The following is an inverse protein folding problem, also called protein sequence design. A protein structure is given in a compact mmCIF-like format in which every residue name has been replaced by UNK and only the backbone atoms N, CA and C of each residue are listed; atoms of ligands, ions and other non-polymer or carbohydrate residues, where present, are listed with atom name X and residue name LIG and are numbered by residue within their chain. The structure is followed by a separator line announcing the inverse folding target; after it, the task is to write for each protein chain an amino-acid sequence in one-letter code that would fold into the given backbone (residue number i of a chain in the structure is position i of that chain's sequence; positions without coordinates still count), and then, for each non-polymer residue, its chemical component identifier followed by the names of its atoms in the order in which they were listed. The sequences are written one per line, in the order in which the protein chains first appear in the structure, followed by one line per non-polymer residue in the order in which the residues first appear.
data_IF_558994223644
#
_entry.id   IF_558994223644
#
_cell.length_a   1.000
_cell.length_b   1.000
_cell.length_c   1.000
_cell.angle_alpha   90.00
_cell.angle_beta   90.00
_cell.angle_gamma   90.00
#
_symmetry.space_group_name_H-M   'P 1'
#
loop_
_entity.id
_entity.type
_entity.pdbx_description
1 polymer ?
#
# COMPACT_ATOMS: atom_id res chain seq x y z
N UNK A 1 45.89 0.72 -5.41
CA UNK A 1 44.52 0.98 -4.41
C UNK A 1 44.83 0.24 -3.08
N UNK A 2 44.51 1.07 -1.89
CA UNK A 2 44.19 0.20 -0.64
C UNK A 2 43.05 -0.76 -1.26
N UNK A 3 42.25 -2.10 -0.22
CA UNK A 3 41.48 -3.12 0.29
C UNK A 3 40.39 -2.21 0.33
N UNK A 4 40.25 -0.80 0.83
CA UNK A 4 39.32 -0.01 1.60
C UNK A 4 38.77 0.45 0.64
N UNK A 5 39.66 1.00 -0.50
CA UNK A 5 39.33 2.14 -1.43
C UNK A 5 38.27 1.03 -2.33
N UNK A 6 38.95 0.08 -3.29
CA UNK A 6 38.08 -0.82 -4.02
C UNK A 6 36.54 -0.85 -3.54
N UNK A 7 36.69 -1.95 -1.98
CA UNK A 7 35.36 -1.87 -1.16
C UNK A 7 34.08 -0.60 -1.54
N UNK A 8 34.90 0.91 -0.74
CA UNK A 8 33.90 2.03 -1.30
C UNK A 8 33.42 2.33 -2.42
N UNK A 9 34.25 1.62 -3.62
CA UNK A 9 34.11 2.33 -4.64
C UNK A 9 33.01 1.38 -5.21
N UNK A 10 33.03 -0.54 -4.72
CA UNK A 10 32.05 -1.18 -5.47
C UNK A 10 30.94 -0.69 -4.85
N UNK A 11 30.50 -0.57 -3.91
CA UNK A 11 29.32 0.23 -2.64
C UNK A 11 29.06 1.33 -3.41
N UNK A 12 29.61 2.49 -3.76
CA UNK A 12 29.26 3.48 -4.37
C UNK A 12 28.22 2.96 -5.70
N UNK A 13 29.17 2.15 -6.78
CA UNK A 13 28.83 1.12 -7.77
C UNK A 13 27.12 0.25 -7.50
N UNK A 14 27.05 -0.36 -6.61
CA UNK A 14 26.13 -1.27 -6.32
C UNK A 14 25.12 -0.26 -6.52
N UNK A 15 25.15 1.37 -4.97
CA UNK A 15 23.90 1.80 -4.61
C UNK A 15 23.57 2.57 -5.97
N UNK A 16 24.28 3.13 -7.30
CA UNK A 16 24.08 3.80 -8.41
C UNK A 16 23.25 2.92 -9.22
N UNK A 17 23.75 1.39 -9.24
CA UNK A 17 22.60 0.87 -10.39
C UNK A 17 21.44 0.26 -9.58
N UNK A 18 21.83 0.00 -8.22
CA UNK A 18 20.26 -0.24 -7.30
C UNK A 18 19.45 0.87 -7.68
N UNK A 19 19.50 2.58 -7.05
CA UNK A 19 19.22 3.49 -7.80
C UNK A 19 18.80 3.78 -9.39
N UNK A 20 19.35 2.95 -10.30
CA UNK A 20 18.96 3.32 -11.99
C UNK A 20 17.83 2.51 -11.67
N UNK A 21 17.78 1.14 -11.22
CA UNK A 21 16.47 0.00 -11.25
C UNK A 21 15.64 0.19 -10.67
N UNK A 22 15.83 0.80 -9.56
CA UNK A 22 14.43 1.61 -8.80
C UNK A 22 13.79 2.85 -9.47
N UNK A 23 14.88 3.39 -10.15
CA UNK A 23 13.85 4.15 -11.11
C UNK A 23 13.29 3.76 -12.70
N UNK A 24 13.67 2.52 -13.08
CA UNK A 24 12.84 1.86 -13.71
C UNK A 24 11.44 0.95 -13.40
N UNK A 25 11.63 0.77 -11.93
CA UNK A 25 10.57 0.17 -11.33
C UNK A 25 9.48 1.18 -11.23
N UNK A 26 9.98 2.41 -11.09
CA UNK A 26 8.50 3.18 -10.76
C UNK A 26 7.49 3.28 -12.09
N UNK A 27 8.53 2.95 -13.35
CA UNK A 27 7.64 2.78 -14.61
C UNK A 27 7.09 1.55 -14.57
N UNK A 28 7.54 0.43 -14.05
CA UNK A 28 6.28 -0.61 -13.79
C UNK A 28 5.78 -0.79 -12.92
N UNK A 29 5.95 -0.24 -12.03
CA UNK A 29 4.83 0.51 -10.78
C UNK A 29 3.41 0.81 -11.39
N UNK A 30 3.80 2.16 -12.22
CA UNK A 30 2.84 3.00 -12.63
C UNK A 30 2.25 2.17 -13.70
N UNK A 31 3.08 1.89 -15.00
CA UNK A 31 2.49 1.54 -15.95
C UNK A 31 1.41 0.09 -15.86
N UNK A 32 2.50 -0.73 -15.34
CA UNK A 32 1.47 -2.05 -15.32
C UNK A 32 -0.04 -2.56 -15.32
N UNK A 33 -0.20 -1.86 -13.88
CA UNK A 33 -1.88 -1.99 -13.41
C UNK A 33 -2.94 -1.42 -14.75
N UNK A 34 -2.03 -0.20 -15.25
CA UNK A 34 -2.74 0.98 -16.61
C UNK A 34 -2.71 -0.08 -17.77
N UNK A 35 -2.24 -1.20 -17.97
CA UNK A 35 -1.78 -2.13 -19.12
C UNK A 35 -0.99 -1.61 -20.39
N UNK A 36 -0.15 -0.52 -19.82
CA UNK A 36 0.32 0.37 -20.60
C UNK A 36 1.91 -0.16 -21.00
N UNK A 37 2.51 0.17 -22.09
CA UNK A 37 4.12 -0.60 -22.32
C UNK A 37 5.13 0.12 -21.91
N UNK A 38 5.23 -1.05 -21.20
CA UNK A 38 7.03 -0.45 -20.34
C UNK A 38 7.78 0.10 -21.06
N UNK A 39 8.07 -0.27 -22.02
CA UNK A 39 8.80 -0.01 -23.25
C UNK A 39 9.11 0.75 -24.21
N UNK A 40 7.90 1.00 -24.63
CA UNK A 40 7.23 1.59 -26.17
C UNK A 40 7.37 3.17 -25.51
N UNK A 41 7.05 3.71 -24.94
CA UNK A 41 6.40 5.08 -24.15
C UNK A 41 7.67 5.85 -23.68
N UNK A 42 8.47 6.91 -24.19
CA UNK A 42 9.31 7.91 -23.28
C UNK A 42 8.50 8.76 -22.05
N UNK A 43 9.76 8.44 -21.32
CA UNK A 43 8.74 9.03 -19.61
C UNK A 43 8.63 10.46 -20.27
N UNK A 44 7.78 11.48 -19.46
CA UNK A 44 7.32 12.66 -20.35
C UNK A 44 6.83 13.29 -18.53
N UNK A 45 6.54 14.53 -18.27
CA UNK A 45 6.07 14.78 -17.74
C UNK A 45 4.74 15.33 -17.16
N UNK A 46 3.54 14.46 -16.28
CA UNK A 46 2.03 14.87 -16.30
C UNK A 46 1.28 16.02 -16.95
N UNK A 47 2.10 17.12 -16.31
CA UNK A 47 1.34 18.00 -16.13
C UNK A 47 1.68 18.92 -17.70
N UNK A 48 2.88 18.69 -18.20
CA UNK A 48 2.97 19.43 -19.75
C UNK A 48 3.38 18.77 -20.73
N UNK A 49 3.19 17.37 -20.38
CA UNK A 49 3.25 16.14 -21.59
C UNK A 49 5.12 16.49 -22.22
N UNK A 50 5.69 17.32 -21.94
CA UNK A 50 7.12 17.34 -22.41
C UNK A 50 8.26 16.20 -21.90
N UNK A 51 8.90 15.50 -23.07
CA UNK A 51 10.00 14.40 -22.49
C UNK A 51 11.15 14.59 -21.85
N UNK A 52 11.05 13.59 -21.05
CA UNK A 52 11.99 13.95 -19.38
C UNK A 52 13.07 13.66 -20.84
N UNK A 53 14.19 14.24 -20.31
CA UNK A 53 15.79 13.94 -20.90
C UNK A 53 16.71 13.14 -20.37
N UNK A 54 17.55 12.52 -20.71
CA UNK A 54 18.39 11.23 -19.59
C UNK A 54 18.89 11.67 -18.52
N UNK A 55 19.41 13.19 -18.50
CA UNK A 55 19.68 13.78 -17.09
C UNK A 55 18.49 14.48 -15.94
N UNK A 56 17.28 14.54 -16.97
CA UNK A 56 16.53 14.70 -15.85
C UNK A 56 15.46 13.48 -15.03
N UNK A 57 16.23 12.32 -15.73
CA UNK A 57 16.12 10.57 -15.35
C UNK A 57 17.17 10.04 -14.07
N UNK A 58 18.31 10.97 -14.38
CA UNK A 58 19.31 10.62 -12.90
C UNK A 58 18.48 10.37 -11.44
N UNK A 59 18.75 9.11 -11.43
CA UNK A 59 17.94 8.48 -10.11
C UNK A 59 18.44 8.97 -8.93
N UNK A 60 17.22 9.96 -8.00
CA UNK A 60 17.51 10.53 -6.72
C UNK A 60 18.27 11.70 -6.85
N UNK A 61 19.40 12.33 -7.95
CA UNK A 61 19.82 13.21 -7.89
C UNK A 61 19.23 14.26 -8.42
N UNK A 62 18.43 13.80 -9.68
CA UNK A 62 18.15 14.58 -10.57
C UNK A 62 16.75 15.31 -9.90
N UNK A 63 15.95 14.67 -8.97
CA UNK A 63 15.26 15.36 -7.95
C UNK A 63 15.16 16.21 -6.86
N UNK A 64 16.57 15.58 -6.61
CA UNK A 64 17.15 16.81 -5.46
C UNK A 64 17.44 18.12 -6.21
N UNK A 65 18.04 17.80 -7.21
CA UNK A 65 18.75 19.13 -7.83
C UNK A 65 17.74 19.77 -8.08
N UNK A 66 16.15 19.49 -9.13
CA UNK A 66 15.34 20.28 -9.17
C UNK A 66 14.08 20.63 -8.13
N UNK A 67 14.70 19.97 -6.73
CA UNK A 67 14.05 20.59 -5.65
C UNK A 67 12.60 19.73 -5.92
N UNK A 68 12.38 18.91 -6.74
CA UNK A 68 11.27 18.33 -6.71
C UNK A 68 9.94 18.68 -7.76
N UNK A 69 10.60 19.82 -8.83
CA UNK A 69 9.55 20.16 -9.76
C UNK A 69 10.22 20.18 -11.10
N UNK A 70 9.43 19.89 -12.40
CA UNK A 70 9.34 19.78 -13.56
C UNK A 70 10.41 20.76 -13.95
N UNK A 71 11.64 20.73 -14.91
CA UNK A 71 12.41 21.59 -15.76
C UNK A 71 11.68 22.76 -16.43
N UNK A 72 10.32 22.11 -16.60
CA UNK A 72 9.81 22.84 -18.43
C UNK A 72 8.50 23.90 -17.35
N UNK A 73 8.14 23.00 -16.81
CA UNK A 73 6.52 23.81 -16.33
C UNK A 73 6.67 23.91 -14.50
N UNK A 74 7.89 23.83 -13.96
CA UNK A 74 7.91 23.89 -12.57
C UNK A 74 6.48 22.95 -11.75
N UNK A 75 5.91 22.22 -12.38
CA UNK A 75 4.82 21.28 -11.83
C UNK A 75 5.73 20.82 -10.92
N UNK A 76 5.02 19.87 -9.80
CA UNK A 76 5.75 19.53 -8.53
C UNK A 76 5.82 18.21 -8.70
N UNK A 77 6.62 16.85 -8.71
CA UNK A 77 7.30 16.06 -9.36
C UNK A 77 6.56 14.51 -7.71
N UNK A 78 6.31 14.09 -7.03
CA UNK A 78 5.99 13.27 -6.37
C UNK A 78 7.15 12.67 -5.67
N UNK A 79 7.38 12.92 -4.07
CA UNK A 79 8.87 12.44 -3.93
C UNK A 79 9.17 11.06 -3.27
N UNK A 80 7.68 10.64 -3.74
CA UNK A 80 7.40 8.69 -4.09
C UNK A 80 8.36 8.03 -4.95
N UNK A 81 8.68 8.77 -5.78
CA UNK A 81 9.87 8.44 -7.01
C UNK A 81 11.32 8.45 -6.59
N UNK A 82 11.51 9.40 -5.62
CA UNK A 82 12.92 9.46 -5.19
C UNK A 82 13.05 8.54 -4.08
N UNK A 83 12.08 8.38 -3.20
CA UNK A 83 11.81 7.56 -2.29
C UNK A 83 12.13 5.59 -2.88
N UNK A 84 11.58 5.50 -3.94
CA UNK A 84 11.43 3.74 -4.37
C UNK A 84 12.93 3.71 -4.89
N UNK A 85 13.44 4.84 -6.08
CA UNK A 85 14.63 4.55 -6.00
C UNK A 85 15.89 4.29 -5.11
N UNK A 86 16.05 5.32 -3.96
CA UNK A 86 16.52 5.02 -2.66
C UNK A 86 15.99 3.55 -2.03
N UNK A 87 14.76 3.48 -1.69
CA UNK A 87 14.57 2.08 -1.42
C UNK A 87 15.46 0.85 -1.93
N UNK A 88 15.53 1.10 -3.70
CA UNK A 88 16.40 -0.25 -4.27
C UNK A 88 17.60 0.03 -4.27
N UNK A 89 18.30 1.82 -4.39
CA UNK A 89 19.60 1.29 -3.83
C UNK A 89 20.11 0.98 -2.61
N UNK A 90 19.54 1.28 -1.45
CA UNK A 90 20.13 0.97 -0.17
C UNK A 90 19.65 -0.63 -0.05
N UNK A 91 18.59 -1.25 -0.71
CA UNK A 91 18.16 -2.51 -0.05
C UNK A 91 19.54 -3.37 -1.20
N UNK A 92 19.67 -3.21 -2.57
CA UNK A 92 20.72 -3.34 -3.68
C UNK A 92 21.94 -3.44 -2.58
N UNK A 93 22.43 -2.21 -1.57
CA UNK A 93 23.65 -2.26 -1.21
C UNK A 93 23.62 -3.24 0.24
N UNK A 94 22.41 -3.26 0.95
CA UNK A 94 22.51 -4.36 1.79
C UNK A 94 22.64 -5.24 1.63
N UNK A 95 21.98 -6.27 0.33
CA UNK A 95 22.67 -7.15 -0.41
C UNK A 95 24.01 -7.34 -0.29
N UNK A 96 24.31 -6.72 -1.14
CA UNK A 96 26.14 -6.65 -1.18
C UNK A 96 26.80 -6.64 0.03
N UNK A 97 26.57 -5.66 1.32
CA UNK A 97 27.53 -5.82 2.40
C UNK A 97 26.91 -7.23 3.11
N UNK A 98 25.73 -7.72 2.91
CA UNK A 98 25.55 -9.08 3.54
C UNK A 98 26.18 -10.17 2.25
N UNK A 99 26.35 -10.32 1.87
CA UNK A 99 26.75 -11.62 0.80
C UNK A 99 27.79 -11.14 -0.39
N UNK A 100 28.44 -10.21 -0.20
CA UNK A 100 29.53 -9.78 -1.49
C UNK A 100 28.69 -10.50 -3.04
N UNK A 101 29.75 -10.36 -3.68
CA UNK A 101 29.02 -11.20 -5.11
C UNK A 101 29.01 -12.77 -4.96
N UNK A 102 27.64 -12.85 -4.82
CA UNK A 102 27.39 -14.15 -5.24
C UNK A 102 26.47 -14.53 -5.40
N UNK A 103 25.76 -15.67 -5.16
CA UNK A 103 24.37 -16.24 -6.17
C UNK A 103 23.15 -15.58 -5.13
N UNK A 104 23.59 -15.27 -3.86
CA UNK A 104 22.50 -15.24 -3.09
C UNK A 104 22.25 -13.53 -3.13
N UNK A 105 23.29 -12.86 -3.67
CA UNK A 105 23.27 -11.04 -3.80
C UNK A 105 22.55 -11.05 -5.30
N UNK A 106 22.47 -12.08 -6.25
CA UNK A 106 21.90 -11.81 -6.95
C UNK A 106 20.47 -12.33 -7.23
N UNK A 107 20.10 -13.48 -6.40
CA UNK A 107 18.80 -13.55 -6.06
C UNK A 107 18.37 -12.68 -5.25
N UNK A 108 18.88 -11.80 -4.15
CA UNK A 108 18.58 -10.96 -3.20
C UNK A 108 18.27 -9.42 -4.19
N UNK A 109 18.51 -9.38 -5.31
CA UNK A 109 18.58 -8.02 -6.02
C UNK A 109 16.89 -8.32 -7.14
N UNK A 110 16.91 -9.45 -7.39
CA UNK A 110 15.83 -9.95 -8.10
C UNK A 110 14.16 -9.62 -7.24
N UNK A 111 14.39 -10.68 -5.70
CA UNK A 111 13.50 -10.49 -4.57
C UNK A 111 13.13 -9.19 -4.58
N UNK A 112 14.15 -8.63 -4.48
CA UNK A 112 13.50 -6.93 -4.07
C UNK A 112 13.34 -6.21 -4.62
N UNK A 113 13.77 -6.27 -6.07
CA UNK A 113 13.06 -5.62 -7.05
C UNK A 113 11.83 -6.21 -7.43
N UNK A 114 11.26 -7.22 -7.12
CA UNK A 114 9.79 -7.81 -7.13
C UNK A 114 9.03 -7.04 -6.32
N UNK A 115 9.51 -7.20 -4.94
CA UNK A 115 9.00 -6.89 -3.48
C UNK A 115 8.59 -5.08 -3.54
N UNK A 116 9.52 -4.50 -4.10
CA UNK A 116 9.20 -2.97 -3.97
C UNK A 116 8.18 -3.02 -5.14
N UNK A 117 8.17 -3.64 -6.46
CA UNK A 117 7.03 -3.60 -7.42
C UNK A 117 5.68 -3.95 -7.06
N UNK A 118 5.50 -5.16 -5.98
CA UNK A 118 4.21 -5.34 -5.83
C UNK A 118 4.15 -4.46 -4.91
N UNK A 119 4.59 -4.13 -3.39
CA UNK A 119 4.28 -2.88 -2.50
C UNK A 119 3.80 -2.01 -3.02
N UNK A 120 4.26 -1.01 -4.41
CA UNK A 120 4.06 -0.07 -4.44
C UNK A 120 2.87 -0.30 -5.46
N UNK A 121 2.32 -1.13 -5.83
CA UNK A 121 1.19 -1.68 -6.82
C UNK A 121 0.40 -2.02 -5.68
N UNK A 122 0.17 -2.92 -5.03
CA UNK A 122 -0.44 -3.25 -3.41
C UNK A 122 -0.53 -1.51 -2.92
N UNK A 123 -0.20 -0.36 -2.90
CA UNK A 123 -0.45 0.66 -1.91
C UNK A 123 -1.54 1.51 -2.74
N UNK A 124 -1.24 1.38 -4.24
CA UNK A 124 -2.05 2.01 -5.23
C UNK A 124 -3.71 1.13 -5.23
N UNK A 125 -3.60 0.36 -5.66
CA UNK A 125 -4.37 -0.55 -6.34
C UNK A 125 -5.39 -1.94 -5.16
N UNK A 126 -4.37 -2.20 -4.08
CA UNK A 126 -4.53 -3.10 -3.31
C UNK A 126 -4.93 -4.60 -3.87
N UNK A 127 -4.31 -4.43 -4.79
CA UNK A 127 -3.96 -5.43 -5.31
C UNK A 127 -2.43 -6.07 -6.05
N UNK A 128 -2.32 -7.19 -5.67
CA UNK A 128 -0.43 -8.20 -5.93
C UNK A 128 -0.72 -8.53 -6.99
N UNK A 129 0.45 -8.69 -7.71
CA UNK A 129 -0.16 -9.25 -9.33
C UNK A 129 0.71 -9.97 -9.27
N UNK A 130 -0.25 -11.31 -9.83
CA UNK A 130 0.37 -12.60 -9.96
C UNK A 130 1.90 -12.70 -10.29
N UNK A 131 2.08 -12.41 -11.27
CA UNK A 131 4.00 -12.46 -11.98
C UNK A 131 4.63 -12.25 -10.80
N UNK A 132 4.26 -11.29 -9.78
CA UNK A 132 5.41 -10.73 -8.75
C UNK A 132 5.48 -12.33 -8.02
N UNK A 133 4.27 -13.20 -7.45
CA UNK A 133 4.06 -14.33 -6.59
C UNK A 133 4.50 -15.25 -7.35
N UNK A 134 4.50 -15.12 -9.09
CA UNK A 134 5.28 -16.28 -9.56
C UNK A 134 6.65 -16.22 -9.23
N UNK A 135 7.21 -14.97 -9.73
CA UNK A 135 8.53 -14.75 -9.62
C UNK A 135 8.90 -15.20 -8.33
N UNK A 136 8.55 -14.67 -7.06
CA UNK A 136 9.02 -15.21 -5.94
C UNK A 136 9.08 -16.73 -5.67
N UNK A 137 8.09 -17.33 -6.48
CA UNK A 137 7.66 -18.87 -6.43
C UNK A 137 8.77 -19.59 -7.48
N UNK A 138 9.21 -18.96 -8.24
CA UNK A 138 10.29 -19.55 -9.32
C UNK A 138 11.91 -19.39 -8.49
N UNK A 139 11.85 -18.30 -8.01
CA UNK A 139 13.25 -18.20 -7.34
C UNK A 139 13.43 -18.73 -6.04
N UNK A 140 11.78 -19.34 -5.09
CA UNK A 140 12.26 -20.39 -4.55
C UNK A 140 12.42 -21.77 -5.04
N UNK A 141 11.73 -21.98 -6.07
CA UNK A 141 12.36 -23.26 -7.08
C UNK A 141 13.49 -23.60 -7.16
N UNK A 142 14.09 -22.26 -7.35
CA UNK A 142 15.74 -22.17 -8.07
C UNK A 142 16.46 -22.36 -6.93
N UNK A 143 15.74 -22.39 -5.41
CA UNK A 143 16.36 -22.47 -4.38
C UNK A 143 16.99 -23.55 -4.42
N UNK A 144 16.90 -24.94 -4.85
CA UNK A 144 16.77 -25.87 -4.94
C UNK A 144 18.04 -26.26 -5.59
N UNK A 145 18.54 -25.49 -6.57
CA UNK A 145 19.53 -25.80 -7.45
C UNK A 145 20.75 -25.09 -7.18
N UNK A 146 20.98 -23.96 -6.33
CA UNK A 146 21.73 -23.08 -6.16
C UNK A 146 22.43 -23.33 -4.93
N UNK A 147 24.09 -23.42 -5.23
CA UNK A 147 24.69 -23.66 -4.15
C UNK A 147 24.99 -22.45 -3.26
N UNK A 148 23.95 -22.58 -2.27
CA UNK A 148 23.64 -21.52 -0.85
C UNK A 148 24.69 -21.42 -0.31
N UNK A 149 25.15 -20.19 0.02
CA UNK A 149 26.09 -20.26 1.31
C UNK A 149 25.53 -20.81 2.54
N UNK A 150 26.39 -20.88 4.15
CA UNK A 150 26.10 -21.69 5.00
C UNK A 150 24.98 -20.36 5.79
N UNK A 151 24.72 -19.39 5.22
CA UNK A 151 23.61 -18.40 6.08
C UNK A 151 22.56 -18.76 5.20
N UNK A 152 22.25 -19.29 4.21
CA UNK A 152 20.95 -19.34 2.98
C UNK A 152 20.67 -21.13 3.66
N UNK A 153 21.49 -21.94 2.90
CA UNK A 153 21.49 -23.43 3.17
C UNK A 153 20.46 -23.80 4.11
N UNK A 154 19.09 -24.41 3.20
CA UNK A 154 18.31 -25.19 4.27
C UNK A 154 18.49 -26.13 3.53
N UNK A 155 18.01 -27.33 4.40
CA UNK A 155 17.79 -28.73 3.79
C UNK A 155 16.01 -28.65 2.86
N UNK A 156 15.59 -29.69 1.63
CA UNK A 156 15.03 -29.60 1.08
C UNK A 156 13.48 -29.57 1.63
N UNK A 157 13.47 -31.04 3.12
CA UNK A 157 12.41 -30.81 3.75
C UNK A 157 12.13 -29.84 4.55
N UNK A 158 12.90 -28.90 5.00
CA UNK A 158 13.08 -27.45 5.78
C UNK A 158 12.07 -26.77 4.63
N UNK A 159 12.32 -26.40 4.09
CA UNK A 159 11.24 -25.78 2.97
C UNK A 159 10.35 -26.33 2.53
N UNK A 160 10.18 -27.37 1.92
CA UNK A 160 8.69 -28.34 1.93
C UNK A 160 7.57 -28.36 3.64
N UNK A 161 8.14 -28.44 4.37
CA UNK A 161 7.50 -28.38 5.77
C UNK A 161 7.07 -26.88 5.86
N UNK A 162 8.04 -25.76 5.50
CA UNK A 162 7.56 -24.27 5.79
C UNK A 162 6.78 -24.12 5.13
N UNK A 163 6.68 -24.41 3.45
CA UNK A 163 5.28 -24.43 2.52
C UNK A 163 4.10 -25.07 3.25
N UNK A 164 4.18 -26.00 3.17
CA UNK A 164 2.71 -26.68 4.20
C UNK A 164 2.49 -26.52 4.78
N UNK A 165 2.99 -25.55 6.19
CA UNK A 165 2.37 -24.72 6.92
C UNK A 165 2.20 -23.56 6.95
N UNK A 166 2.62 -22.76 5.52
CA UNK A 166 2.26 -21.40 5.75
C UNK A 166 0.84 -21.26 4.53
N UNK A 167 0.96 -22.50 4.02
CA UNK A 167 -0.15 -22.78 2.77
C UNK A 167 -0.99 -22.72 3.48
N UNK A 168 -1.34 -23.80 4.71
CA UNK A 168 -2.70 -24.19 5.45
C UNK A 168 -3.10 -23.13 6.46
N UNK A 169 -2.06 -22.38 6.86
CA UNK A 169 -2.16 -21.16 7.98
C UNK A 169 -3.00 -19.76 6.98
N UNK A 170 -2.61 -19.55 5.72
CA UNK A 170 -3.22 -18.89 4.74
C UNK A 170 -4.69 -19.28 3.84
N UNK A 171 -4.44 -20.34 3.71
CA UNK A 171 -5.46 -20.56 3.33
C UNK A 171 -7.01 -20.33 4.42
N UNK A 172 -6.76 -20.81 5.55
CA UNK A 172 -7.77 -20.78 6.81
C UNK A 172 -7.98 -19.21 6.68
N UNK A 173 -6.89 -18.33 6.67
CA UNK A 173 -7.01 -17.09 6.63
C UNK A 173 -7.54 -16.17 5.83
N UNK A 174 -7.63 -16.87 4.42
CA UNK A 174 -8.57 -16.54 2.85
C UNK A 174 -9.96 -16.61 3.73
N UNK A 175 -9.92 -18.55 3.71
CA UNK A 175 -11.32 -18.30 4.03
C UNK A 175 -11.92 -17.65 4.91
N UNK A 176 -11.42 -17.35 6.34
CA UNK A 176 -12.06 -16.68 7.27
C UNK A 176 -12.70 -15.16 6.40
N UNK A 177 -11.52 -14.85 5.44
CA UNK A 177 -11.94 -13.55 4.98
C UNK A 177 -10.91 -12.15 5.18
N UNK A 178 -9.75 -13.00 6.07
CA UNK A 178 -9.16 -11.74 6.88
C UNK A 178 -7.61 -11.58 6.10
N UNK A 179 -7.32 -11.93 4.87
CA UNK A 179 -6.49 -11.86 4.25
C UNK A 179 -6.91 -12.05 2.44
N UNK A 180 -6.28 -11.48 1.09
CA UNK A 180 -6.81 -11.46 0.30
C UNK A 180 -5.93 -13.30 -0.68
N UNK A 181 -6.29 -13.55 -1.63
CA UNK A 181 -5.30 -14.23 -2.30
C UNK A 181 -4.17 -14.25 -2.74
N UNK A 182 -4.00 -12.86 -3.25
CA UNK A 182 -2.47 -12.40 -3.44
C UNK A 182 -1.24 -12.61 -2.46
N UNK A 183 -1.66 -11.96 -1.22
CA UNK A 183 -1.25 -12.63 0.03
C UNK A 183 -0.34 -13.88 0.36
N UNK A 184 -1.42 -14.83 0.04
CA UNK A 184 -1.40 -16.67 0.05
C UNK A 184 -0.15 -16.84 -1.07
N UNK A 185 -0.32 -16.54 -2.21
CA UNK A 185 0.35 -17.07 -3.09
C UNK A 185 1.96 -16.05 -3.35
N UNK A 186 1.80 -15.49 -2.45
CA UNK A 186 3.17 -14.11 -2.22
C UNK A 186 4.19 -15.52 -0.76
N UNK A 187 2.68 -15.31 -0.11
CA UNK A 187 4.03 -16.15 1.26
C UNK A 187 4.05 -17.70 0.77
N UNK A 188 3.43 -18.42 0.18
CA UNK A 188 3.63 -19.66 -0.24
C UNK A 188 5.20 -20.02 -1.19
N UNK A 189 4.96 -18.87 -2.04
CA UNK A 189 6.79 -18.51 -3.04
C UNK A 189 7.62 -18.44 -1.84
N UNK A 190 7.04 -17.42 -0.95
CA UNK A 190 8.63 -16.84 -0.29
C UNK A 190 8.76 -17.96 0.93
N UNK A 191 8.00 -18.59 1.21
CA UNK A 191 8.36 -20.11 2.30
C UNK A 191 9.56 -20.88 1.28
N UNK A 192 8.93 -21.90 -0.19
CA UNK A 192 9.99 -22.13 -0.82
C UNK A 192 11.47 -21.33 -0.78
N UNK A 193 11.61 -20.17 -0.68
CA UNK A 193 13.35 -19.53 -1.06
C UNK A 193 13.51 -19.56 0.50
N UNK A 194 12.84 -19.30 1.46
CA UNK A 194 13.21 -18.95 3.02
C UNK A 194 13.55 -20.16 3.54
N UNK A 195 12.83 -21.32 3.61
CA UNK A 195 12.43 -22.38 4.41
C UNK A 195 11.57 -21.67 6.00
N UNK A 196 12.78 -22.17 6.92
CA UNK A 196 12.11 -22.03 8.15
C UNK A 196 11.99 -20.79 8.82
N UNK A 197 13.01 -19.77 7.61
CA UNK A 197 13.30 -18.38 7.76
C UNK A 197 11.64 -17.42 7.71
N UNK A 198 10.75 -18.13 6.96
CA UNK A 198 9.77 -17.63 6.98
C UNK A 198 9.05 -17.34 7.97
N UNK A 199 9.40 -17.64 9.02
CA UNK A 199 8.35 -17.42 10.50
C UNK A 199 8.87 -16.16 10.90
N UNK A 200 10.21 -15.69 10.87
CA UNK A 200 10.46 -14.17 11.36
C UNK A 200 10.16 -13.37 10.49
N UNK A 201 9.92 -14.03 9.22
CA UNK A 201 9.60 -12.75 7.79
C UNK A 201 7.95 -12.51 8.74
N UNK A 202 7.26 -13.72 8.54
CA UNK A 202 5.91 -13.29 9.27
C UNK A 202 5.75 -12.55 10.45
N UNK A 203 6.39 -12.98 11.47
CA UNK A 203 6.29 -11.82 12.40
C UNK A 203 6.34 -10.76 12.34
N UNK A 204 7.55 -10.38 11.60
CA UNK A 204 8.10 -8.79 11.25
C UNK A 204 6.88 -7.70 10.70
N UNK A 205 6.69 -8.94 9.48
CA UNK A 205 5.03 -8.52 8.42
C UNK A 205 4.27 -8.11 9.28
N UNK A 206 3.61 -9.41 10.28
CA UNK A 206 2.42 -9.12 11.19
C UNK A 206 2.58 -7.77 12.11
N UNK A 207 3.65 -7.89 12.95
CA UNK A 207 3.67 -6.83 13.94
C UNK A 207 3.81 -5.30 12.86
N UNK A 208 3.90 -5.15 11.89
CA UNK A 208 4.57 -3.74 11.35
C UNK A 208 3.30 -3.76 10.79
N UNK A 209 2.18 -4.46 9.86
CA UNK A 209 0.78 -4.27 9.57
C UNK A 209 -0.76 -4.21 10.81
N UNK A 210 0.15 -4.96 11.74
CA UNK A 210 -0.38 -4.82 13.00
C UNK A 210 -0.66 -2.73 13.71
N UNK A 211 0.13 -2.55 13.90
CA UNK A 211 0.72 -1.35 13.81
C UNK A 211 0.52 -0.15 12.91
N UNK A 212 0.51 -0.41 11.94
CA UNK A 212 -0.06 0.19 10.75
C UNK A 212 -1.54 0.69 10.82
N UNK A 213 -2.34 -0.61 11.37
CA UNK A 213 -3.90 -1.36 11.47
C UNK A 213 -4.48 -0.42 12.49
N UNK A 214 -4.09 -0.10 13.53
CA UNK A 214 -4.30 0.25 14.66
C UNK A 214 -3.92 2.08 14.08
N UNK A 215 -3.14 2.63 13.96
CA UNK A 215 -3.02 4.06 13.95
C UNK A 215 -3.61 4.13 12.77
N UNK A 216 -3.59 3.44 11.88
CA UNK A 216 -4.76 4.07 10.87
C UNK A 216 -6.16 3.83 11.46
N UNK A 217 -6.66 2.46 12.00
CA UNK A 217 -8.19 3.18 12.75
C UNK A 217 -8.18 3.77 13.62
N UNK A 218 -7.38 4.22 14.36
CA UNK A 218 -7.53 5.46 15.56
C UNK A 218 -7.33 7.05 14.29
N UNK A 219 -6.83 7.02 13.77
CA UNK A 219 -6.61 8.30 12.93
C UNK A 219 -8.33 8.32 11.91
N UNK A 220 -8.21 7.42 11.12
CA UNK A 220 -9.94 7.20 10.28
C UNK A 220 -10.50 7.37 11.36
N UNK A 221 -11.09 6.91 12.61
CA UNK A 221 -12.14 7.01 13.68
C UNK A 221 -12.01 8.16 14.17
N UNK A 222 -10.86 9.08 14.16
CA UNK A 222 -10.76 10.91 14.18
C UNK A 222 -11.86 11.37 13.40
N UNK A 223 -11.16 10.98 12.14
CA UNK A 223 -11.75 11.75 10.95
C UNK A 223 -12.83 11.26 10.72
N UNK A 224 -13.28 10.31 11.02
CA UNK A 224 -14.91 10.05 10.66
C UNK A 224 -16.00 10.51 11.34
N UNK A 225 -15.22 10.78 12.82
CA UNK A 225 -15.82 11.82 14.14
C UNK A 225 -16.39 13.14 13.37
N UNK A 226 -15.26 13.97 13.11
CA UNK A 226 -14.84 14.93 12.29
C UNK A 226 -15.92 15.61 11.31
N UNK A 227 -15.78 14.38 10.34
CA UNK A 227 -16.71 14.44 9.35
C UNK A 227 -18.25 14.67 9.63
N UNK A 228 -18.58 13.26 10.54
CA UNK A 228 -19.95 13.23 11.22
C UNK A 228 -20.63 14.12 11.70
N UNK A 229 -19.65 15.04 12.23
CA UNK A 229 -19.95 16.32 13.09
C UNK A 229 -20.32 17.61 12.11
N UNK A 230 -19.59 17.77 11.03
CA UNK A 230 -19.26 18.39 10.14
C UNK A 230 -20.65 18.09 8.92
N UNK A 231 -21.45 17.06 8.83
CA UNK A 231 -21.91 16.62 8.11
C UNK A 231 -23.87 16.95 8.96
N UNK A 232 -23.31 16.65 9.78
CA UNK A 232 -24.60 17.12 11.33
C UNK A 232 -24.80 18.59 11.19
N UNK A 233 -23.91 19.34 11.38
CA UNK A 233 -24.20 20.93 11.37
C UNK A 233 -24.50 21.28 9.93
N UNK A 234 -24.06 21.08 8.75
CA UNK A 234 -24.84 21.53 7.39
C UNK A 234 -26.37 20.64 7.32
N UNK A 235 -26.48 19.74 8.25
CA UNK A 235 -28.30 19.26 7.86
C UNK A 235 -28.88 19.79 8.82
N UNK A 236 -28.46 20.37 10.27
CA UNK A 236 -29.03 21.19 10.63
C UNK A 236 -29.48 22.50 10.56
N UNK A 237 -28.72 23.34 9.91
CA UNK A 237 -28.53 24.40 9.44
C UNK A 237 -29.52 24.70 8.14
N UNK A 238 -29.43 23.73 7.68
CA UNK A 238 -30.78 23.63 6.44
C UNK A 238 -31.91 23.09 6.82
N UNK A 239 -31.83 22.62 7.97
CA UNK A 239 -33.27 22.20 8.69
C UNK A 239 -33.80 23.46 9.63
N UNK A 240 -33.24 24.31 9.83
CA UNK A 240 -33.58 25.40 10.36
C UNK A 240 -33.86 26.39 9.60
N UNK A 241 -32.90 26.31 8.38
CA UNK A 241 -33.36 27.05 7.19
C UNK A 241 -34.97 26.88 6.24
N UNK A 242 -35.26 25.52 6.66
CA UNK A 242 -36.62 25.77 5.96
C UNK A 242 -37.72 25.15 7.22
N UNK A 243 -37.30 25.68 8.24
CA UNK A 243 -38.37 25.66 9.32
C UNK A 243 -38.83 27.37 9.29
N UNK A 244 -38.07 28.06 9.21
CA UNK A 244 -38.25 29.68 9.14
C UNK A 244 -38.57 30.16 8.16
N UNK A 245 -38.77 29.15 6.80
CA UNK A 245 -39.49 29.11 5.71
C UNK A 245 -41.13 28.39 5.54
N UNK A 246 -41.64 28.63 6.85
CA UNK A 246 -43.17 28.05 6.76
C UNK A 246 -42.90 26.43 6.04
N UNK A 247 -42.03 26.07 6.06
CA UNK A 247 -42.50 24.45 5.24
C UNK A 247 -42.05 23.72 6.75
N UNK A 248 -41.83 23.88 7.86
CA UNK A 248 -41.56 23.00 8.86
C UNK A 248 -42.50 21.93 9.33
N UNK A 249 -43.66 22.17 9.00
CA UNK A 249 -44.87 21.40 9.25
C UNK A 249 -44.86 20.23 8.29
N UNK A 250 -43.67 20.00 7.74
CA UNK A 250 -44.23 19.19 6.77
C UNK A 250 -43.13 17.64 7.08
N UNK A 251 -41.56 18.27 7.78
CA UNK A 251 -40.72 17.74 8.49
C UNK A 251 -40.85 16.94 10.10
N UNK A 252 -41.97 17.73 10.41
CA UNK A 252 -41.84 17.43 11.96
C UNK A 252 -42.43 16.23 12.17
N UNK A 253 -41.83 15.08 11.90
CA UNK A 253 -42.71 13.66 12.06
C UNK A 253 -42.05 12.58 11.69
N UNK A 254 -41.40 12.63 10.60
CA UNK A 254 -40.49 11.82 9.54
C UNK A 254 -39.47 11.12 9.49
N UNK A 255 -39.53 9.89 9.75
CA UNK A 255 -38.18 9.31 9.77
C UNK A 255 -37.40 8.96 8.37
N UNK A 256 -37.24 10.37 7.96
CA UNK A 256 -36.01 10.01 6.74
C UNK A 256 -34.76 9.88 6.49
N UNK A 257 -34.25 8.60 5.67
CA UNK A 257 -32.64 8.25 6.02
C UNK A 257 -32.19 9.30 4.19
N UNK A 258 -31.31 9.53 4.92
CA UNK A 258 -30.27 10.36 3.62
C UNK A 258 -28.88 9.46 3.76
N UNK A 259 -28.94 8.50 2.43
CA UNK A 259 -27.51 7.62 2.43
C UNK A 259 -26.74 8.29 1.79
N UNK A 260 -25.63 8.43 1.66
CA UNK A 260 -24.62 8.69 1.02
C UNK A 260 -23.29 8.21 0.85
N UNK A 261 -23.02 8.19 -0.32
CA UNK A 261 -21.34 7.45 -1.00
C UNK A 261 -20.60 8.61 -1.26
N UNK A 262 -19.06 8.71 -1.02
CA UNK A 262 -18.03 9.49 -1.03
C UNK A 262 -16.95 8.58 -1.61
N UNK A 263 -17.35 8.62 -3.71
CA UNK A 263 -16.29 8.66 -4.52
C UNK A 263 -15.65 9.59 -5.03
N UNK A 264 -14.40 9.46 -5.03
CA UNK A 264 -13.47 10.33 -6.04
C UNK A 264 -13.50 11.78 -5.29
N UNK A 265 -13.58 11.91 -4.29
CA UNK A 265 -13.35 12.97 -3.31
C UNK A 265 -14.50 14.27 -2.74
N UNK A 266 -15.65 13.48 -3.80
CA UNK A 266 -17.19 14.02 -3.85
C UNK A 266 -17.80 12.86 -3.22
N UNK A 267 -19.12 13.79 -2.16
CA UNK A 267 -19.92 13.02 -2.14
C UNK A 267 -21.09 12.91 -2.46
N UNK A 268 -21.53 11.47 -3.12
CA UNK A 268 -22.98 11.37 -3.69
C UNK A 268 -24.14 10.74 -2.79
N UNK A 269 -24.98 11.81 -3.08
CA UNK A 269 -25.99 11.85 -1.99
C UNK A 269 -27.44 10.83 -2.47
N UNK A 270 -27.81 9.74 -2.10
CA UNK A 270 -28.95 9.15 -2.89
C UNK A 270 -29.93 9.09 -0.98
N UNK A 271 -31.19 9.38 -1.76
CA UNK A 271 -32.34 9.45 -0.51
C UNK A 271 -32.60 8.32 -0.56
N UNK A 272 -32.73 7.44 0.40
CA UNK A 272 -33.66 6.31 1.28
C UNK A 272 -34.59 7.25 1.58
N UNK A 273 -35.88 6.02 1.07
CA UNK A 273 -37.30 6.58 1.45
C UNK A 273 -38.39 5.56 2.48
N UNK A 274 -38.42 5.86 3.91
CA UNK A 274 -39.20 4.77 4.46
C UNK A 274 -40.44 4.54 3.35
N UNK A 275 -40.76 5.76 3.21
CA UNK A 275 -42.38 5.69 2.77
C UNK A 275 -42.27 6.11 1.38
N UNK A 276 -42.56 5.94 0.18
CA UNK A 276 -42.96 6.35 -1.28
C UNK A 276 -44.08 7.73 -1.59
N UNK A 277 -44.63 7.70 -0.47
CA UNK A 277 -46.06 8.38 -0.60
C UNK A 277 -45.95 9.85 0.26
N UNK A 278 -45.27 9.95 1.10
CA UNK A 278 -44.51 10.75 1.84
C UNK A 278 -44.51 11.98 1.66
N UNK A 279 -43.91 12.08 0.20
CA UNK A 279 -43.20 13.44 -0.74
C UNK A 279 -44.16 14.17 -1.25
N UNK A 280 -45.23 14.02 -1.76
CA UNK A 280 -46.14 15.33 -1.53
C UNK A 280 -45.92 16.73 -1.11
N UNK A 281 -44.55 17.29 -1.12
CA UNK A 281 -44.42 18.81 -0.61
C UNK A 281 -42.95 19.15 -0.07
N UNK A 282 -42.28 18.42 -0.22
CA UNK A 282 -40.86 18.34 0.61
C UNK A 282 -39.94 19.14 -0.49
N UNK A 283 -39.67 20.76 0.32
CA UNK A 283 -38.48 21.48 -0.84
C UNK A 283 -36.99 20.71 -1.47
N UNK A 284 -36.96 21.38 -2.01
CA UNK A 284 -35.59 21.21 -3.16
C UNK A 284 -34.34 20.32 -2.30
N UNK A 285 -34.62 18.71 -2.64
CA UNK A 285 -33.89 18.28 -2.29
C UNK A 285 -31.98 18.18 -2.93
N UNK A 286 -32.28 18.64 -4.20
CA UNK A 286 -30.77 19.56 -4.48
C UNK A 286 -30.20 20.27 -3.80
N UNK A 287 -30.83 21.30 -2.81
CA UNK A 287 -30.28 22.38 -2.40
C UNK A 287 -29.62 21.94 -0.97
N UNK A 288 -29.75 20.67 -0.41
CA UNK A 288 -28.87 20.31 0.80
C UNK A 288 -27.78 19.25 -0.07
N UNK A 289 -28.23 18.67 -1.14
CA UNK A 289 -27.05 17.82 -1.42
C UNK A 289 -26.28 18.92 -2.08
N UNK A 290 -26.19 19.77 -2.60
CA UNK A 290 -25.36 21.12 -3.19
C UNK A 290 -24.82 22.05 -1.97
N UNK A 291 -25.50 21.64 -0.38
CA UNK A 291 -24.53 21.87 0.59
C UNK A 291 -23.13 21.37 0.99
N UNK A 292 -23.86 20.30 0.80
CA UNK A 292 -23.02 18.90 1.41
C UNK A 292 -21.91 18.63 0.32
N UNK A 293 -21.63 18.79 -0.58
CA UNK A 293 -20.62 18.77 -1.93
C UNK A 293 -20.33 20.06 -2.06
N UNK A 294 -20.20 20.89 -1.20
CA UNK A 294 -19.75 22.68 -1.68
C UNK A 294 -18.96 22.23 -0.68
N UNK A 295 -19.41 22.03 0.59
CA UNK A 295 -18.59 22.44 2.13
C UNK A 295 -17.68 21.24 2.21
N UNK A 296 -17.99 19.71 2.05
CA UNK A 296 -16.85 18.65 2.05
C UNK A 296 -16.51 18.39 1.08
N UNK A 297 -15.33 18.37 1.09
CA UNK A 297 -13.49 17.84 0.50
C UNK A 297 -13.04 16.83 0.89
N UNK A 298 -13.29 15.77 0.83
CA UNK A 298 -12.62 14.69 1.06
C UNK A 298 -12.14 13.61 0.50
N UNK A 299 -10.53 13.27 0.21
CA UNK A 299 -9.74 11.98 -0.34
C UNK A 299 -9.92 11.30 -0.05
N UNK A 300 -10.76 10.59 0.45
CA UNK A 300 -10.88 9.17 1.17
C UNK A 300 -12.79 8.68 0.95
N UNK A 301 -12.64 7.41 0.49
CA UNK A 301 -14.05 6.73 0.07
C UNK A 301 -14.60 6.66 1.15
N UNK A 302 -15.69 6.38 1.36
CA UNK A 302 -16.51 6.28 2.76
C UNK A 302 -18.21 6.39 2.14
N UNK A 303 -18.86 5.78 3.43
CA UNK A 303 -20.24 5.94 2.88
C UNK A 303 -20.90 6.03 4.69
N UNK A 304 -22.33 7.44 4.51
CA UNK A 304 -22.31 7.68 5.06
C UNK A 304 -24.25 7.54 5.51
N UNK A 305 -24.85 7.60 6.60
CA UNK A 305 -26.16 7.48 6.35
C UNK A 305 -26.84 8.67 7.67
N UNK A 306 -27.16 9.91 7.62
CA UNK A 306 -28.24 10.65 8.27
C UNK A 306 -29.38 10.51 8.00
N UNK A 307 -29.51 10.15 9.64
CA UNK A 307 -31.13 10.15 9.55
C UNK A 307 -31.82 11.55 10.17
N UNK A 308 -32.81 12.42 9.83
CA UNK A 308 -33.27 13.41 10.35
C UNK A 308 -34.10 13.48 11.49
N UNK A 309 -34.49 12.09 12.09
CA UNK A 309 -35.25 12.55 13.62
C UNK A 309 -33.88 12.62 14.45
N UNK A 310 -34.24 13.55 15.45
CA UNK A 310 -34.31 14.75 16.74
C UNK A 310 -32.18 13.82 16.99
N UNK A 311 -31.96 12.42 17.20
CA UNK A 311 -31.04 12.03 18.04
C UNK A 311 -30.54 11.09 17.42
N UNK A 312 -30.43 10.59 15.93
CA UNK A 312 -29.94 9.32 15.54
C UNK A 312 -29.25 10.04 14.03
N UNK A 313 -27.89 10.43 13.99
CA UNK A 313 -26.68 10.19 13.20
C UNK A 313 -25.84 9.36 13.08
N UNK A 314 -26.37 8.26 11.98
CA UNK A 314 -25.16 7.24 11.88
C UNK A 314 -23.83 7.64 11.09
N UNK A 315 -23.31 7.15 12.12
CA UNK A 315 -21.85 7.67 12.10
C UNK A 315 -21.05 7.33 10.21
N UNK A 316 -20.55 7.88 9.83
CA UNK A 316 -19.24 8.09 8.61
C UNK A 316 -18.62 6.75 8.53
N UNK A 317 -18.57 5.99 8.16
CA UNK A 317 -17.70 4.93 7.41
C UNK A 317 -16.77 5.02 6.72
N UNK A 318 -15.14 5.08 6.62
CA UNK A 318 -14.39 4.75 5.69
C UNK A 318 -14.02 3.31 5.18
N UNK A 319 -14.26 3.28 3.99
CA UNK A 319 -13.88 1.85 3.06
C UNK A 319 -12.64 1.49 3.87
N UNK A 320 -12.90 0.07 5.30
CA UNK A 320 -11.46 -0.63 5.96
C UNK A 320 -10.50 -1.46 5.02
N UNK A 321 -10.75 -1.24 3.52
CA UNK A 321 -9.25 -1.85 2.82
C UNK A 321 -8.42 -1.81 3.78
N UNK A 322 -7.05 -2.86 4.15
CA UNK A 322 -6.17 -2.48 4.60
C UNK A 322 -5.18 -3.04 3.53
N UNK A 323 -3.86 -1.98 2.69
CA UNK A 323 -2.58 -3.07 2.38
C UNK A 323 -1.63 -3.74 2.93
N UNK A 324 -1.82 -4.70 2.61
CA UNK A 324 -0.75 -5.77 3.47
C UNK A 324 0.25 -6.56 2.75
N UNK A 325 0.49 -6.41 1.85
CA UNK A 325 1.87 -6.65 0.98
C UNK A 325 3.51 -5.99 1.44
N UNK A 326 3.30 -4.87 1.19
CA UNK A 326 4.71 -3.85 1.64
C UNK A 326 4.75 -4.46 3.27
N UNK A 327 3.88 -4.83 4.49
CA UNK A 327 4.75 -5.15 5.68
C UNK A 327 5.47 -6.79 5.10
N UNK A 328 4.26 -7.62 4.85
CA UNK A 328 5.08 -9.17 3.83
C UNK A 328 6.33 -9.07 3.29
N UNK A 329 6.60 -7.73 2.16
CA UNK A 329 7.61 -7.42 1.76
C UNK A 329 8.89 -7.44 2.70
N UNK A 330 8.78 -6.40 3.55
CA UNK A 330 9.50 -5.69 4.41
C UNK A 330 10.07 -7.54 5.49
N UNK A 331 8.74 -7.80 5.81
CA UNK A 331 9.16 -9.07 6.47
C UNK A 331 10.17 -10.12 5.71
N UNK A 332 9.91 -10.24 4.25
CA UNK A 332 10.26 -11.41 3.60
C UNK A 332 11.66 -10.84 3.33
N UNK A 333 12.05 -9.45 3.17
CA UNK A 333 13.06 -8.69 2.52
C UNK A 333 14.27 -8.80 4.13
N UNK A 334 13.48 -8.78 5.18
CA UNK A 334 14.74 -8.52 6.32
C UNK A 334 15.03 -10.07 6.66
N UNK A 335 14.01 -11.19 6.53
CA UNK A 335 14.06 -11.97 6.95
C UNK A 335 14.84 -13.25 6.45
N UNK A 336 15.27 -12.16 4.65
CA UNK A 336 16.20 -13.36 3.59
C UNK A 336 17.72 -12.42 4.36
N UNK A 337 18.02 -11.29 4.15
CA UNK A 337 19.36 -11.06 4.90
C UNK A 337 19.64 -11.33 5.97
N UNK A 338 18.46 -11.97 7.14
CA UNK A 338 19.19 -11.40 8.59
C UNK A 338 18.34 -12.64 9.20
N UNK A 339 17.60 -13.56 8.56
CA UNK A 339 16.63 -14.62 9.25
C UNK A 339 17.81 -15.76 9.83
N UNK A 340 18.80 -15.97 9.66
CA UNK A 340 19.41 -17.04 10.47
C UNK A 340 20.15 -16.13 11.90
N UNK A 341 19.81 -14.83 11.57
CA UNK A 341 21.23 -14.39 12.72
C UNK A 341 19.39 -14.21 13.83
N UNK A 342 18.55 -13.70 13.08
CA UNK A 342 17.29 -13.65 14.06
C UNK A 342 16.70 -15.26 14.73
N UNK A 343 16.58 -16.60 13.93
CA UNK A 343 16.12 -17.79 14.75
C UNK A 343 17.77 -18.27 15.39
N UNK A 344 18.92 -18.14 15.55
CA UNK A 344 19.91 -18.37 16.56
C UNK A 344 19.75 -17.57 17.83
N UNK A 345 18.95 -16.36 17.83
CA UNK A 345 19.22 -15.24 18.34
C UNK A 345 17.82 -15.93 19.50
N UNK A 346 17.06 -16.22 18.75
CA UNK A 346 15.95 -16.50 19.12
C UNK A 346 16.02 -18.37 20.40
N UNK A 347 16.63 -18.89 19.17
CA UNK A 347 16.89 -20.54 19.79
C UNK A 347 18.23 -20.83 21.06
N UNK A 348 18.93 -18.83 21.12
CA UNK A 348 20.18 -18.98 21.99
C UNK A 348 18.92 -18.86 23.35
N UNK A 349 18.21 -17.83 23.03
CA UNK A 349 17.17 -17.49 24.28
C UNK A 349 16.34 -18.38 24.65
N UNK A 350 15.92 -19.56 23.89
CA UNK A 350 15.03 -20.64 24.84
C UNK A 350 16.00 -21.83 25.19
N UNK A 351 17.67 -21.94 24.81
CA UNK A 351 18.61 -22.82 25.44
C UNK A 351 18.76 -22.30 26.98
N UNK A 352 18.74 -20.62 27.20
CA UNK A 352 19.46 -20.23 28.53
C UNK A 352 18.31 -20.26 29.57
N UNK A 353 16.97 -20.83 29.19
CA UNK A 353 16.00 -20.43 30.09
C UNK A 353 16.03 -22.28 30.60
#
# INVERSE_FOLDING_TARGET
MTITAVKIITCVFVFLIGSAIGSFLNVVIYRTPLKQSIIREPSHCFSCGNRLKWYDMFPIFSWLILRGKCRFCGSGISPRYMVMEALCAVSYLGAYLVYGFSWEFAVACVLFAVLIVLSGIDIDHFEIPYWCSITVAVLGIAAFFIPWGASLAAPWYERLISLGVVAVMFVILVLIGGMGGGDLQLMVGASLLLGYRIFPALFIGIVLGAVYGITKKIRDHKAELELTEKIRQIALDWYQEQLDADVGYVLAGRDDVIVGTITGGKPDIEWEFLDENAWKGIPDKSSLSRAIREQITTEREGAFRITIREDQITRVKYSRRMVFGPFLAIGIATSFLFGSQIVNWYVGLMNLS
#
